data_IF_136908386010
#
_entry.id   IF_136908386010
#
_cell.length_a   1.000
_cell.length_b   1.000
_cell.length_c   1.000
_cell.angle_alpha   90.00
_cell.angle_beta   90.00
_cell.angle_gamma   90.00
#
_symmetry.space_group_name_H-M   'P 1'
#
loop_
_entity.id
_entity.type
_entity.pdbx_description
1 polymer ?
#
# COMPACT_ATOMS: atom_id res chain seq x y z
N UNK A 1 14.30 2.93 -7.24
CA UNK A 1 14.12 3.91 -6.55
C UNK A 1 14.54 3.22 -5.18
N UNK A 2 15.04 4.25 -4.16
CA UNK A 2 15.27 4.01 -3.15
C UNK A 2 14.44 4.08 -1.91
N UNK A 3 13.92 3.81 -0.70
CA UNK A 3 13.18 4.60 0.04
C UNK A 3 13.31 5.68 0.46
N UNK A 4 14.35 6.21 0.65
CA UNK A 4 14.40 8.04 0.94
C UNK A 4 14.09 8.74 0.17
N UNK A 5 14.19 8.67 -1.29
CA UNK A 5 14.05 9.60 -2.49
C UNK A 5 12.58 9.24 -2.57
N UNK A 6 12.04 8.11 -2.71
CA UNK A 6 10.26 7.95 -2.71
C UNK A 6 9.69 8.62 -1.72
N UNK A 7 9.93 8.52 -0.45
CA UNK A 7 9.57 8.93 0.68
C UNK A 7 9.77 10.75 0.87
N UNK A 8 10.46 10.63 -0.33
CA UNK A 8 11.14 12.37 -0.64
C UNK A 8 9.95 13.29 -1.55
N UNK A 9 10.24 12.50 -2.49
CA UNK A 9 9.18 12.46 -3.17
C UNK A 9 7.60 12.41 -3.01
N UNK A 10 7.45 11.45 -1.98
CA UNK A 10 6.20 11.90 -1.36
C UNK A 10 5.84 13.06 -0.87
N UNK A 11 7.02 13.29 0.44
CA UNK A 11 6.68 14.45 1.36
C UNK A 11 7.18 15.90 0.43
N UNK A 12 7.21 15.84 -0.70
CA UNK A 12 7.04 17.39 -1.68
C UNK A 12 5.83 17.03 -2.13
N UNK A 13 5.29 16.12 -2.54
CA UNK A 13 3.26 15.88 -3.13
C UNK A 13 2.57 16.31 -1.93
N UNK A 14 2.72 15.70 -0.78
CA UNK A 14 1.57 15.55 0.51
C UNK A 14 1.69 16.76 1.24
N UNK A 15 2.46 18.09 0.78
CA UNK A 15 1.88 19.44 0.82
C UNK A 15 0.70 19.80 0.26
N UNK A 16 -0.18 18.76 -0.71
CA UNK A 16 -1.35 19.15 -1.23
C UNK A 16 -2.46 18.42 -0.58
N UNK A 17 -2.76 17.88 0.17
CA UNK A 17 -3.73 17.30 0.56
C UNK A 17 -3.81 15.70 0.22
N UNK A 18 -2.75 15.56 -0.13
CA UNK A 18 -2.48 13.75 -0.49
C UNK A 18 -1.68 12.98 0.36
N UNK A 19 -1.58 12.19 0.39
CA UNK A 19 -0.61 10.59 1.19
C UNK A 19 0.00 10.15 -0.18
N UNK A 20 0.86 9.57 -0.23
CA UNK A 20 1.02 8.35 -1.03
C UNK A 20 0.68 7.24 -0.89
N UNK A 21 0.09 6.90 -1.44
CA UNK A 21 -0.46 4.98 -0.91
C UNK A 21 0.91 4.48 -2.10
N UNK A 22 1.46 2.95 -1.71
CA UNK A 22 1.77 2.22 -1.99
C UNK A 22 1.27 0.70 -2.29
N UNK A 23 1.42 0.16 -3.27
CA UNK A 23 0.90 -0.91 -4.19
C UNK A 23 1.92 -1.93 -4.58
N UNK A 24 2.34 -2.86 -4.48
CA UNK A 24 1.90 -3.52 -3.04
C UNK A 24 2.50 -3.43 -1.95
N UNK A 25 1.19 -3.12 -1.02
CA UNK A 25 1.65 -2.54 0.46
C UNK A 25 2.52 -2.85 1.28
N UNK A 26 3.53 -1.66 1.32
CA UNK A 26 4.58 -1.54 2.26
C UNK A 26 4.96 -2.54 3.75
N UNK A 27 3.65 -2.80 4.05
CA UNK A 27 3.70 -3.94 5.20
C UNK A 27 3.96 -5.59 4.50
N UNK A 28 3.85 -5.66 3.27
CA UNK A 28 4.05 -6.97 2.68
C UNK A 28 5.80 -7.23 2.13
N UNK A 29 6.10 -8.71 2.08
CA UNK A 29 7.37 -8.89 1.66
C UNK A 29 7.56 -8.45 0.39
N UNK A 30 6.31 -8.24 -0.45
CA UNK A 30 5.97 -7.85 -1.94
C UNK A 30 6.40 -6.26 -2.09
N UNK A 31 6.35 -5.54 -1.09
CA UNK A 31 6.33 -3.85 -0.55
C UNK A 31 7.42 -3.26 -1.55
N UNK A 32 7.49 -1.89 -2.41
CA UNK A 32 8.15 -1.40 -3.05
C UNK A 32 9.90 -1.19 -2.63
N UNK A 33 9.95 -1.38 -1.84
CA UNK A 33 11.61 -1.82 -1.17
C UNK A 33 11.97 -3.11 -0.68
N UNK A 34 10.95 -3.97 -0.90
CA UNK A 34 11.14 -5.72 -1.46
C UNK A 34 12.79 -5.94 -2.30
N UNK A 35 13.26 -6.77 -0.73
CA UNK A 35 14.93 -7.06 -1.70
C UNK A 35 14.23 -8.24 -2.76
N UNK A 36 13.32 -8.73 -3.47
CA UNK A 36 13.13 -9.35 -4.33
C UNK A 36 12.58 -8.38 -5.67
N UNK A 37 13.29 -8.72 -6.46
CA UNK A 37 13.49 -8.18 -7.85
C UNK A 37 12.16 -7.57 -8.66
N UNK A 38 11.11 -8.72 -8.29
CA UNK A 38 9.98 -8.88 -9.66
C UNK A 38 9.12 -7.67 -8.59
N UNK A 39 9.15 -8.06 -7.40
CA UNK A 39 8.24 -7.13 -6.35
C UNK A 39 8.52 -5.36 -6.78
N UNK A 40 9.38 -5.56 -6.96
CA UNK A 40 9.77 -3.71 -7.12
C UNK A 40 9.56 -3.30 -8.51
N UNK A 41 9.25 -4.48 -9.37
CA UNK A 41 9.35 -4.31 -11.12
C UNK A 41 7.99 -3.65 -10.89
N UNK A 42 6.95 -4.01 -10.00
CA UNK A 42 5.50 -3.80 -10.09
C UNK A 42 4.52 -2.59 -9.20
N UNK A 43 5.55 -2.27 -8.29
CA UNK A 43 5.77 -1.08 -7.90
C UNK A 43 4.74 0.71 -8.18
N UNK A 44 3.38 0.62 -7.50
CA UNK A 44 3.16 1.66 -7.35
C UNK A 44 2.98 2.60 -6.77
N UNK A 45 3.22 3.73 -6.78
CA UNK A 45 3.18 4.76 -5.81
C UNK A 45 2.28 6.41 -6.34
N UNK A 46 1.23 6.34 -5.55
CA UNK A 46 0.10 7.45 -6.15
C UNK A 46 0.10 8.45 -5.14
N UNK A 47 -0.84 9.65 -5.75
CA UNK A 47 -1.22 10.19 -4.71
C UNK A 47 -2.43 10.07 -4.56
N UNK A 48 -3.06 9.64 -2.67
CA UNK A 48 -4.31 9.46 -3.03
C UNK A 48 -4.65 10.87 -1.92
N UNK A 49 -6.21 10.68 -1.72
CA UNK A 49 -6.64 12.24 -1.00
C UNK A 49 -6.57 11.78 1.03
N UNK A 50 -5.70 12.33 1.87
CA UNK A 50 -5.12 12.25 3.26
C UNK A 50 -6.72 11.17 3.77
N UNK A 51 -7.71 11.77 3.62
CA UNK A 51 -8.53 11.15 4.65
C UNK A 51 -9.06 9.64 3.74
N UNK A 52 -8.83 9.64 2.22
CA UNK A 52 -8.99 8.62 2.06
C UNK A 52 -8.17 7.45 2.42
N UNK A 53 -6.69 7.47 2.21
CA UNK A 53 -5.53 6.36 2.35
C UNK A 53 -5.61 6.15 3.75
N UNK A 54 -5.48 7.54 4.56
CA UNK A 54 -5.56 7.21 5.81
C UNK A 54 -6.86 6.00 6.77
N UNK A 55 -8.06 6.50 6.26
CA UNK A 55 -9.32 5.55 6.35
C UNK A 55 -8.54 3.91 5.71
N UNK A 56 -8.19 3.77 4.71
CA UNK A 56 -8.06 2.85 4.10
C UNK A 56 -6.81 1.91 4.66
N UNK A 57 -5.86 2.93 5.11
CA UNK A 57 -4.82 2.09 5.49
C UNK A 57 -5.57 1.58 7.06
N UNK A 58 -6.45 2.27 8.33
CA UNK A 58 -7.04 1.75 9.34
C UNK A 58 -7.92 0.37 9.14
N UNK A 59 -8.64 0.36 7.86
CA UNK A 59 -9.54 -0.86 7.84
C UNK A 59 -8.46 -1.81 7.42
N UNK A 60 -7.49 -1.49 6.49
CA UNK A 60 -6.40 -2.40 6.31
C UNK A 60 -6.01 -3.37 7.65
N UNK A 61 -5.09 -2.33 8.46
CA UNK A 61 -4.83 -2.72 9.32
C UNK A 61 -5.60 -3.31 10.85
N UNK A 62 -7.02 -3.06 10.67
CA UNK A 62 -8.20 -3.81 11.09
C UNK A 62 -8.24 -5.21 10.78
N UNK A 63 -8.20 -5.38 8.97
CA UNK A 63 -8.32 -6.53 9.04
C UNK A 63 -7.22 -7.65 8.81
N UNK A 64 -6.13 -7.39 8.94
CA UNK A 64 -4.61 -7.83 9.06
C UNK A 64 -5.01 -8.59 10.00
N UNK A 65 -5.58 -7.66 11.37
CA UNK A 65 -5.59 -8.04 12.76
C UNK A 65 -6.75 -8.90 12.84
N UNK A 66 -8.15 -9.14 12.60
CA UNK A 66 -8.83 -9.55 12.52
C UNK A 66 -8.67 -11.12 12.35
N UNK A 67 -7.95 -11.08 11.07
CA UNK A 67 -7.93 -12.77 10.26
C UNK A 67 -6.26 -13.11 10.59
N UNK A 68 -5.80 -12.36 11.68
CA UNK A 68 -4.77 -12.94 12.61
C UNK A 68 -3.58 -13.56 11.65
N UNK A 69 -3.36 -12.85 10.70
CA UNK A 69 -2.50 -12.76 9.77
C UNK A 69 -0.79 -12.68 10.18
N UNK A 70 -0.26 -14.13 9.89
CA UNK A 70 1.20 -14.16 10.50
C UNK A 70 2.23 -13.62 9.63
N UNK A 71 3.56 -12.94 10.18
CA UNK A 71 4.59 -12.68 8.83
C UNK A 71 4.81 -14.03 7.95
N UNK A 72 4.86 -13.42 7.22
CA UNK A 72 4.62 -14.51 5.78
C UNK A 72 3.80 -15.19 5.45
N UNK A 73 2.77 -15.21 6.17
CA UNK A 73 1.62 -15.51 5.47
C UNK A 73 0.97 -15.13 4.34
N UNK A 74 0.49 -15.66 2.86
CA UNK A 74 -0.25 -15.36 2.28
C UNK A 74 -1.37 -15.20 2.33
N UNK A 75 -1.87 -13.48 1.98
CA UNK A 75 -3.59 -13.36 1.67
C UNK A 75 -3.55 -12.65 -0.01
N UNK A 76 -5.04 -12.56 -0.04
CA UNK A 76 -5.46 -11.73 -1.41
C UNK A 76 -6.07 -10.98 -1.07
N UNK A 77 -5.73 -9.70 -1.99
CA UNK A 77 -7.31 -8.33 -1.83
C UNK A 77 -8.04 -8.79 -3.36
N UNK A 78 -9.58 -8.92 -2.86
CA UNK A 78 -9.96 -8.22 -3.85
C UNK A 78 -10.95 -7.14 -3.95
N UNK A 79 -10.82 -6.14 -4.95
CA UNK A 79 -11.37 -4.92 -5.19
C UNK A 79 -12.60 -5.06 -5.65
N UNK A 80 -13.21 -4.11 -5.07
CA UNK A 80 -14.75 -4.08 -5.21
C UNK A 80 -15.41 -4.70 -6.38
N UNK A 81 -14.54 -3.79 -7.44
CA UNK A 81 -14.70 -4.14 -8.78
C UNK A 81 -14.43 -4.89 -9.08
N UNK A 82 -13.86 -5.84 -8.86
CA UNK A 82 -13.56 -7.73 -9.13
C UNK A 82 -14.84 -8.44 -8.97
N UNK A 83 -15.91 -7.66 -8.37
CA UNK A 83 -16.95 -8.96 -7.56
C UNK A 83 -18.34 -8.62 -8.51
N UNK A 84 -18.22 -7.67 -9.44
CA UNK A 84 -19.71 -6.93 -10.03
C UNK A 84 -20.16 -6.67 -8.81
N UNK A 85 -21.57 -5.66 -9.39
CA UNK A 85 -22.80 -5.29 -8.93
C UNK A 85 -23.52 -6.54 -7.79
N UNK A 86 -23.21 -6.51 -6.34
CA UNK A 86 -23.77 -7.03 -5.51
C UNK A 86 -25.38 -6.87 -5.52
#
# INVERSE_FOLDING_TARGET
MNREAASKLCRERSRRKFDCDEYPYAATQQGCYSPYVAARARCRIDDVPVRQNRGAGSLYGWFIRKQRLMIGEDFFIQPVWATGPT
#
